data_IF_694827948741
#
_entry.id   IF_694827948741
#
_cell.length_a   1.000
_cell.length_b   1.000
_cell.length_c   1.000
_cell.angle_alpha   90.00
_cell.angle_beta   90.00
_cell.angle_gamma   90.00
#
_symmetry.space_group_name_H-M   'P 1'
#
loop_
_entity.id
_entity.type
_entity.pdbx_description
1 polymer ?
#
# COMPACT_ATOMS: atom_id res chain seq x y z
N UNK A 1 -1.38 -9.58 -8.94
CA UNK A 1 -1.34 -8.03 -9.29
C UNK A 1 -2.91 -8.08 -9.21
N UNK A 2 -3.53 -6.79 -8.52
CA UNK A 2 -4.62 -6.16 -8.40
C UNK A 2 -4.79 -4.95 -9.03
N UNK A 3 -5.32 -4.71 -10.17
CA UNK A 3 -5.61 -3.45 -10.74
C UNK A 3 -6.58 -2.74 -10.25
N UNK A 4 -7.51 -3.29 -9.44
CA UNK A 4 -8.74 -2.33 -9.06
C UNK A 4 -8.04 -1.41 -7.69
N UNK A 5 -7.07 -1.51 -7.62
CA UNK A 5 -6.47 -1.10 -6.22
C UNK A 5 -5.55 -0.05 -6.57
N UNK A 6 -5.81 1.59 -5.89
CA UNK A 6 -5.22 2.61 -6.08
C UNK A 6 -3.66 2.53 -5.08
N UNK A 7 -3.74 1.60 -4.19
CA UNK A 7 -2.52 1.96 -3.63
C UNK A 7 -1.87 -0.21 -3.21
N UNK A 8 -0.66 0.26 -3.06
CA UNK A 8 0.16 -1.26 -2.39
C UNK A 8 -0.43 -1.56 -1.08
N UNK A 9 -1.01 -2.46 -0.70
CA UNK A 9 -1.43 -3.20 0.69
C UNK A 9 -0.36 -4.19 1.28
N UNK A 10 0.05 -3.71 2.33
CA UNK A 10 0.89 -4.60 3.21
C UNK A 10 0.70 -4.42 4.75
N UNK A 11 0.93 -6.15 5.40
CA UNK A 11 0.75 -5.87 6.71
C UNK A 11 1.93 -4.93 7.64
N UNK A 12 1.81 -4.79 8.95
CA UNK A 12 2.70 -3.96 9.75
C UNK A 12 3.88 -4.34 10.02
N UNK A 13 4.51 -5.92 9.82
CA UNK A 13 5.32 -6.40 9.79
C UNK A 13 6.21 -6.24 8.50
N UNK A 14 5.85 -6.24 7.38
CA UNK A 14 6.55 -6.82 6.38
C UNK A 14 6.92 -4.67 6.30
N UNK A 15 6.11 -3.89 6.14
CA UNK A 15 6.10 -2.23 6.46
C UNK A 15 7.73 -2.22 7.30
N UNK A 16 7.81 -2.79 8.65
CA UNK A 16 9.14 -1.95 9.49
C UNK A 16 10.08 -2.76 9.28
N UNK A 17 9.69 -3.87 8.71
CA UNK A 17 11.14 -5.04 7.92
C UNK A 17 11.43 -3.89 6.95
N UNK A 18 11.10 -3.76 6.08
CA UNK A 18 11.11 -2.72 4.84
C UNK A 18 12.09 -1.46 5.12
N UNK A 19 11.39 -0.72 6.19
CA UNK A 19 12.23 0.62 6.66
C UNK A 19 11.29 1.89 6.05
N UNK A 20 10.01 1.70 5.63
CA UNK A 20 9.15 2.61 5.12
C UNK A 20 8.64 3.73 5.70
N UNK A 21 8.92 4.89 5.31
CA UNK A 21 8.58 6.05 5.45
C UNK A 21 7.03 6.35 5.94
N UNK A 22 6.57 6.66 7.61
CA UNK A 22 5.29 6.74 7.24
C UNK A 22 4.54 8.08 7.02
N UNK A 23 3.75 8.33 6.19
CA UNK A 23 2.97 9.82 5.89
C UNK A 23 2.92 10.50 6.92
N UNK A 24 2.11 11.86 6.92
CA UNK A 24 2.17 12.86 7.88
C UNK A 24 0.59 12.49 7.95
N UNK A 25 -0.37 11.66 7.45
CA UNK A 25 -1.39 11.39 6.96
C UNK A 25 -1.96 10.22 6.75
N UNK A 26 -3.26 9.78 7.10
CA UNK A 26 -3.92 8.71 7.03
C UNK A 26 -4.91 8.06 5.46
N UNK A 27 -5.42 6.99 5.20
CA UNK A 27 -6.26 7.82 4.09
C UNK A 27 -7.19 6.67 4.67
N UNK A 28 -8.55 7.32 4.13
CA UNK A 28 -9.61 5.96 3.99
C UNK A 28 -9.68 5.11 2.82
N UNK A 29 -9.81 3.51 3.12
CA UNK A 29 -9.89 2.95 2.27
C UNK A 29 -11.27 2.25 2.35
N UNK A 30 -11.87 2.41 0.92
CA UNK A 30 -13.25 1.71 0.68
C UNK A 30 -12.68 -0.26 0.15
N UNK A 31 -12.98 -1.10 1.06
CA UNK A 31 -13.05 -2.30 0.31
C UNK A 31 -14.24 -3.23 -0.43
N UNK A 32 -13.85 -4.07 -1.17
CA UNK A 32 -14.71 -4.63 -2.32
C UNK A 32 -16.44 -5.18 -1.87
N UNK A 33 -16.06 -5.10 -0.40
CA UNK A 33 -17.34 -5.32 0.41
C UNK A 33 -18.26 -4.11 1.07
N UNK A 34 -17.56 -3.00 0.66
CA UNK A 34 -18.05 -1.41 0.96
C UNK A 34 -17.45 -1.25 2.22
N UNK A 35 -16.86 -1.92 3.26
CA UNK A 35 -16.88 -1.16 4.31
C UNK A 35 -15.36 0.06 4.16
N UNK A 36 -15.17 0.82 4.71
CA UNK A 36 -14.38 2.17 5.31
C UNK A 36 -13.48 1.36 6.19
N UNK A 37 -12.37 2.15 6.60
CA UNK A 37 -11.08 1.83 7.45
C UNK A 37 -10.26 3.20 7.11
N UNK A 38 -9.56 3.77 7.77
CA UNK A 38 -8.34 4.20 7.92
C UNK A 38 -7.23 3.21 8.14
N UNK A 39 -6.27 3.87 7.13
CA UNK A 39 -5.28 3.05 7.37
C UNK A 39 -3.89 4.71 7.04
N UNK A 40 -3.19 3.74 7.52
CA UNK A 40 -1.53 4.22 7.93
C UNK A 40 -0.97 4.06 6.33
N UNK A 41 -0.71 5.05 5.48
CA UNK A 41 -0.08 5.32 4.49
C UNK A 41 1.38 5.16 4.68
N UNK A 42 2.43 4.60 3.80
CA UNK A 42 3.77 4.68 3.83
C UNK A 42 4.53 5.13 2.25
N UNK A 43 5.62 5.96 2.82
CA UNK A 43 5.76 5.85 1.06
C UNK A 43 7.33 5.16 1.06
N UNK A 44 7.37 4.60 0.38
CA UNK A 44 8.42 3.46 -0.12
C UNK A 44 8.83 3.71 -2.02
N UNK A 45 9.63 2.45 -2.23
CA UNK A 45 10.18 3.19 -3.78
C UNK A 45 10.28 1.48 -4.36
N UNK A 46 9.76 1.56 -5.46
CA UNK A 46 9.71 0.29 -6.73
C UNK A 46 10.43 0.41 -8.04
N UNK A 47 11.09 -1.18 -7.84
CA UNK A 47 11.27 -1.20 -9.50
C UNK A 47 10.34 -1.78 -10.19
N UNK A 48 9.88 -1.14 -11.83
CA UNK A 48 8.99 -2.01 -12.85
C UNK A 48 9.22 -1.42 -14.08
N UNK A 49 9.16 -2.68 -14.80
CA UNK A 49 9.58 -1.85 -16.13
C UNK A 49 10.83 -1.15 -16.57
N UNK A 50 11.88 -1.50 -15.74
CA UNK A 50 13.08 -0.95 -15.92
C UNK A 50 13.17 0.49 -15.46
N UNK A 51 12.10 0.95 -14.44
CA UNK A 51 12.15 2.57 -13.94
C UNK A 51 11.78 2.29 -11.89
N UNK A 52 12.79 3.52 -11.58
CA UNK A 52 12.25 3.32 -9.94
C UNK A 52 11.25 4.72 -10.10
N UNK A 53 10.65 3.89 -9.07
CA UNK A 53 9.71 5.12 -8.14
C UNK A 53 8.84 5.16 -7.07
N UNK A 54 8.39 6.41 -6.81
CA UNK A 54 7.53 6.41 -5.25
C UNK A 54 6.31 5.70 -5.71
N UNK A 55 5.97 4.97 -4.43
CA UNK A 55 5.01 4.14 -4.73
C UNK A 55 4.05 4.20 -3.01
N UNK A 56 3.20 4.63 -3.24
CA UNK A 56 2.62 4.41 -1.39
C UNK A 56 1.84 2.99 -1.09
N UNK A 57 1.78 2.83 -0.25
CA UNK A 57 1.77 1.41 0.64
C UNK A 57 0.74 1.84 1.66
N UNK A 58 -0.37 1.10 1.92
CA UNK A 58 -1.15 1.32 2.76
C UNK A 58 -0.85 0.28 3.88
N UNK A 59 -0.89 0.36 5.48
CA UNK A 59 -1.16 -0.62 6.24
C UNK A 59 -2.27 -1.31 6.48
N UNK A 60 -2.49 -2.39 5.93
CA UNK A 60 -3.67 -3.43 6.31
C UNK A 60 -3.26 -4.73 6.70
N UNK A 61 -3.61 -5.47 7.41
CA UNK A 61 -3.53 -6.53 7.63
C UNK A 61 -4.09 -7.62 6.61
N UNK A 62 -4.09 -7.99 5.59
CA UNK A 62 -4.40 -9.06 5.12
C UNK A 62 -4.00 -10.05 4.85
N UNK A 63 -4.26 -11.10 4.30
CA UNK A 63 -3.44 -12.52 4.25
C UNK A 63 -2.75 -12.58 3.68
N UNK A 64 -2.90 -12.11 2.20
CA UNK A 64 -1.93 -11.74 0.83
C UNK A 64 -1.89 -10.18 0.71
N UNK A 65 -0.44 -9.78 0.82
CA UNK A 65 -0.08 -8.70 0.67
C UNK A 65 -0.49 -8.77 -0.75
N UNK A 66 -1.19 -7.40 -1.36
CA UNK A 66 -1.95 -7.34 -3.00
C UNK A 66 -0.74 -5.85 -3.11
N UNK A 67 -0.31 -6.01 -4.50
CA UNK A 67 0.12 -4.92 -4.93
C UNK A 67 -0.72 -4.27 -5.88
N UNK A 68 -1.40 -2.53 -5.83
CA UNK A 68 -1.82 -2.72 -6.29
C UNK A 68 -1.29 -1.43 -7.53
N UNK A 69 -1.90 -1.61 -8.90
CA UNK A 69 -0.97 -1.67 -10.45
C UNK A 69 -2.27 -0.36 -10.54
N UNK A 70 -2.12 0.95 -10.06
CA UNK A 70 -2.53 2.08 -11.56
C UNK A 70 -1.43 2.29 -11.81
N UNK A 71 -0.61 2.13 -12.28
CA UNK A 71 0.87 3.12 -12.89
C UNK A 71 -0.02 3.99 -14.45
#
# INVERSE_FOLDING_TARGET
MDIGSAYVVMDSKTISEAGFHEAPFEVELTLADKRKLKAKLYLAEVYAEGRRGPVFVAELDVPTPTLGAML
#
